data_IF_582988218058
#
_entry.id   IF_582988218058
#
_cell.length_a   1.000
_cell.length_b   1.000
_cell.length_c   1.000
_cell.angle_alpha   90.00
_cell.angle_beta   90.00
_cell.angle_gamma   90.00
#
_symmetry.space_group_name_H-M   'P 1'
#
loop_
_entity.id
_entity.type
_entity.pdbx_description
1 polymer ?
#
# COMPACT_ATOMS: atom_id res chain seq x y z
N UNK A 1 14.19 12.26 -5.39
CA UNK A 1 13.04 11.53 -4.48
C UNK A 1 11.95 10.38 -5.17
N UNK A 2 12.67 9.47 -4.64
CA UNK A 2 12.48 7.72 -5.05
C UNK A 2 11.29 7.20 -4.39
N UNK A 3 10.08 7.62 -4.80
CA UNK A 3 8.61 6.85 -4.59
C UNK A 3 8.71 5.02 -5.10
N UNK A 4 7.79 4.34 -3.67
CA UNK A 4 7.53 3.36 -4.48
C UNK A 4 6.64 3.00 -4.77
N UNK A 5 6.22 2.12 -5.64
CA UNK A 5 4.63 1.98 -5.74
C UNK A 5 4.09 0.55 -5.50
N UNK A 6 2.93 0.22 -5.26
CA UNK A 6 2.37 -1.26 -5.21
C UNK A 6 1.45 -1.41 -5.71
N UNK A 7 1.45 -1.95 -7.03
CA UNK A 7 0.13 -2.58 -7.46
C UNK A 7 -0.68 -3.94 -6.85
N UNK A 8 -2.00 -3.24 -6.93
CA UNK A 8 -3.07 -4.17 -6.18
C UNK A 8 -3.79 -4.37 -7.47
N UNK A 9 -4.30 -5.73 -7.79
CA UNK A 9 -5.04 -6.32 -8.29
C UNK A 9 -4.40 -6.70 -10.25
N UNK A 10 -3.21 -6.74 -9.56
CA UNK A 10 -2.40 -7.10 -11.19
C UNK A 10 -1.37 -8.61 -10.59
N UNK A 11 -1.58 -9.45 -11.49
CA UNK A 11 -0.31 -10.97 -11.46
C UNK A 11 0.99 -10.29 -11.65
N UNK A 12 1.95 -11.38 -11.11
CA UNK A 12 3.15 -11.52 -11.31
C UNK A 12 3.91 -10.54 -12.76
N UNK A 13 3.10 -11.49 -13.72
CA UNK A 13 3.18 -11.29 -15.13
C UNK A 13 2.74 -10.29 -15.69
N UNK A 14 2.23 -9.13 -15.22
CA UNK A 14 1.66 -7.95 -15.64
C UNK A 14 -0.01 -8.23 -16.26
N UNK A 15 -0.17 -9.12 -15.64
CA UNK A 15 -1.96 -9.42 -16.47
C UNK A 15 -2.66 -8.74 -15.75
N UNK A 16 -3.70 -7.90 -16.10
CA UNK A 16 -4.49 -7.44 -15.16
C UNK A 16 -5.90 -8.06 -15.23
N UNK A 17 -6.04 -8.45 -13.39
CA UNK A 17 -7.37 -9.43 -12.86
C UNK A 17 -8.25 -8.61 -12.32
N UNK A 18 -8.22 -7.11 -11.91
CA UNK A 18 -9.09 -6.34 -11.58
C UNK A 18 -9.26 -6.48 -9.99
N UNK A 19 -9.85 -5.80 -9.72
CA UNK A 19 -10.59 -5.76 -7.81
C UNK A 19 -11.86 -5.33 -8.60
N UNK A 20 -12.90 -5.98 -7.41
CA UNK A 20 -14.26 -5.58 -7.17
C UNK A 20 -14.26 -4.80 -6.18
N UNK A 21 -15.57 -3.96 -6.11
CA UNK A 21 -15.53 -2.27 -5.11
C UNK A 21 -15.47 -2.78 -3.62
N UNK A 22 -16.03 -4.13 -3.34
CA UNK A 22 -15.79 -4.61 -2.03
C UNK A 22 -14.22 -4.93 -1.59
N UNK A 23 -13.77 -5.89 -2.71
CA UNK A 23 -11.87 -5.64 -2.47
C UNK A 23 -11.53 -4.22 -1.77
N UNK A 24 -11.99 -3.55 -3.20
CA UNK A 24 -10.93 -1.82 -2.85
C UNK A 24 -11.41 -1.48 -1.15
N UNK A 25 -12.87 -1.33 -1.03
CA UNK A 25 -13.21 -1.00 0.39
C UNK A 25 -12.81 -1.57 0.99
N UNK A 26 -12.64 -2.91 1.18
CA UNK A 26 -11.63 -3.53 2.63
C UNK A 26 -10.12 -3.10 2.36
N UNK A 27 -9.37 -3.39 1.37
CA UNK A 27 -8.17 -2.88 1.19
C UNK A 27 -7.67 -1.47 1.74
N UNK A 28 -8.86 -0.63 1.09
CA UNK A 28 -8.21 0.89 2.30
C UNK A 28 -8.54 0.73 3.66
N UNK A 29 -9.30 -0.11 4.05
CA UNK A 29 -9.37 -0.39 5.57
C UNK A 29 -8.19 -0.63 6.10
N UNK A 30 -7.80 -2.21 5.83
CA UNK A 30 -6.57 -2.59 5.98
C UNK A 30 -4.93 -1.65 5.50
N UNK A 31 -5.40 -1.22 4.57
CA UNK A 31 -3.98 -0.30 4.57
C UNK A 31 -3.90 0.91 5.23
N UNK A 32 -5.25 1.69 5.70
CA UNK A 32 -5.02 3.01 6.81
C UNK A 32 -5.21 2.11 8.32
N UNK A 33 -5.66 1.03 8.76
CA UNK A 33 -5.78 0.80 9.89
C UNK A 33 -4.06 0.30 10.21
N UNK A 34 -3.55 -0.21 8.85
CA UNK A 34 -1.72 -1.35 9.13
C UNK A 34 -0.79 0.03 9.16
N UNK A 35 -1.12 1.76 8.52
CA UNK A 35 -0.14 2.59 8.23
C UNK A 35 0.03 3.32 9.76
N UNK A 36 -1.42 3.20 10.62
CA UNK A 36 -1.72 4.01 11.94
C UNK A 36 -1.08 3.54 12.78
N UNK A 37 -1.57 2.39 12.62
CA UNK A 37 -1.49 1.36 14.11
C UNK A 37 -0.43 0.40 14.49
N UNK A 38 0.59 -0.11 13.22
CA UNK A 38 1.40 -1.18 13.41
C UNK A 38 2.30 -0.83 12.95
N UNK A 39 2.64 0.40 12.41
CA UNK A 39 4.29 1.24 11.96
C UNK A 39 4.65 2.03 12.43
N UNK A 40 5.47 2.51 13.43
CA UNK A 40 5.60 3.46 14.52
C UNK A 40 7.11 3.91 13.93
N UNK A 41 7.39 5.16 13.34
CA UNK A 41 6.23 5.94 13.61
C UNK A 41 5.14 5.91 12.20
N UNK A 42 4.38 6.11 12.71
CA UNK A 42 3.14 6.04 11.35
C UNK A 42 3.39 6.55 9.55
N UNK A 43 3.53 5.84 9.16
CA UNK A 43 3.79 6.26 7.31
C UNK A 43 2.31 6.80 6.79
N UNK A 44 2.41 7.90 6.37
CA UNK A 44 0.95 8.31 5.03
C UNK A 44 1.32 7.67 3.65
N UNK A 45 0.56 6.54 3.28
CA UNK A 45 0.72 5.99 1.93
C UNK A 45 -0.43 6.86 0.80
N UNK A 46 -0.40 7.36 -0.02
CA UNK A 46 -1.28 7.43 -1.27
C UNK A 46 -1.69 6.14 -1.57
N UNK A 47 -3.11 6.09 -1.93
CA UNK A 47 -3.76 5.23 -2.65
C UNK A 47 -4.54 6.21 -3.49
N UNK A 48 -4.69 5.27 -4.77
CA UNK A 48 -5.32 5.35 -6.07
C UNK A 48 -6.16 4.41 -7.08
N UNK A 49 -6.68 4.39 -7.35
CA UNK A 49 -7.78 3.67 -8.23
C UNK A 49 -7.93 4.17 -9.47
N UNK A 50 -7.57 2.88 -10.68
CA UNK A 50 -7.15 3.60 -11.79
C UNK A 50 -8.14 2.30 -13.03
N UNK A 51 -8.71 2.98 -13.51
CA UNK A 51 -9.52 2.07 -14.50
C UNK A 51 -8.47 1.20 -15.58
N UNK A 52 -8.57 0.20 -15.58
CA UNK A 52 -7.78 -0.26 -17.12
C UNK A 52 -8.79 -1.54 -17.19
N UNK A 53 -8.76 -1.39 -19.24
CA UNK A 53 -9.18 -2.45 -19.83
C UNK A 53 -10.23 -3.08 -18.77
N UNK A 54 -10.95 -2.01 -18.28
CA UNK A 54 -12.85 -2.15 -18.03
C UNK A 54 -12.12 -2.69 -15.99
N UNK A 55 -11.28 -3.33 -15.89
CA UNK A 55 -10.59 -3.27 -14.54
C UNK A 55 -10.27 -2.74 -13.63
N UNK A 56 -10.87 -2.45 -12.27
CA UNK A 56 -10.03 -1.51 -11.46
C UNK A 56 -9.11 -2.57 -10.78
N UNK A 57 -7.71 -1.33 -10.57
CA UNK A 57 -6.22 -1.66 -10.01
C UNK A 57 -6.17 -0.55 -8.86
N UNK A 58 -5.29 -1.29 -7.44
CA UNK A 58 -5.69 -0.25 -6.77
C UNK A 58 -3.86 0.44 -6.87
N UNK A 59 -3.39 1.53 -7.15
CA UNK A 59 -1.95 1.82 -6.76
C UNK A 59 -1.64 2.43 -5.97
N UNK A 60 -0.86 1.99 -4.77
CA UNK A 60 -0.77 2.47 -3.56
C UNK A 60 1.27 2.75 -3.73
N UNK A 61 1.40 4.59 -3.47
CA UNK A 61 2.27 5.13 -3.32
C UNK A 61 3.09 4.91 -1.87
N UNK A 62 4.35 4.74 -1.94
CA UNK A 62 4.62 4.85 -0.35
C UNK A 62 6.17 5.82 -0.39
N UNK A 63 5.56 7.03 0.47
CA UNK A 63 6.89 8.10 0.45
C UNK A 63 8.27 7.21 1.32
N UNK A 64 9.21 7.61 0.70
CA UNK A 64 10.81 7.27 1.32
C UNK A 64 10.45 7.87 2.94
N UNK A 65 10.73 7.19 3.95
CA UNK A 65 10.63 7.16 5.11
C UNK A 65 11.91 8.32 5.59
N UNK A 66 11.07 9.06 6.16
CA UNK A 66 12.76 10.18 6.17
C UNK A 66 12.88 9.91 8.07
N UNK A 67 12.20 9.31 9.11
CA UNK A 67 11.84 9.31 10.26
C UNK A 67 12.53 7.50 10.57
N UNK A 68 13.79 7.24 10.32
CA UNK A 68 14.26 5.91 10.72
C UNK A 68 14.70 5.98 12.11
N UNK A 69 14.67 5.32 12.91
CA UNK A 69 13.95 3.48 12.95
C UNK A 69 12.33 2.95 12.80
N UNK A 70 12.22 2.95 11.89
CA UNK A 70 10.21 2.07 11.86
C UNK A 70 10.30 1.01 12.61
N UNK A 71 9.41 0.44 13.58
CA UNK A 71 9.10 -0.52 14.15
C UNK A 71 7.68 -1.47 13.22
N UNK A 72 7.69 -2.64 12.94
CA UNK A 72 6.24 -3.24 13.01
C UNK A 72 5.89 -3.85 14.11
N UNK A 73 4.73 -3.67 14.52
CA UNK A 73 4.23 -4.94 15.90
C UNK A 73 5.16 -5.08 16.91
N UNK A 74 5.40 -3.71 17.09
CA UNK A 74 6.78 -3.21 18.37
C UNK A 74 7.52 -4.62 18.72
N UNK A 75 7.91 -5.12 18.01
CA UNK A 75 8.88 -6.39 18.21
C UNK A 75 10.07 -6.62 17.49
N UNK A 76 10.41 -5.83 15.78
CA UNK A 76 11.02 -5.86 15.20
C UNK A 76 11.48 -4.27 14.60
N UNK A 77 12.71 -4.40 14.38
CA UNK A 77 12.93 -3.19 13.96
C UNK A 77 13.56 -2.85 12.68
N UNK A 78 13.07 -2.23 11.89
CA UNK A 78 13.71 -1.85 10.51
C UNK A 78 15.11 -0.63 10.38
N UNK A 79 15.95 -1.76 10.11
CA UNK A 79 17.28 -0.30 9.83
C UNK A 79 17.96 -0.68 8.29
N UNK A 80 16.83 -0.23 6.90
CA UNK A 80 17.81 0.18 6.04
C UNK A 80 17.04 1.45 5.20
#
# INVERSE_FOLDING_TARGET
MVATYIYVGVDDNGVIKGLSRDEIKRLNQWISSTTSQKIEPPIFVQTEIILSDEKSIMIITVPKGTHKPYSVNKTEFLVK
#
